data_IF_467964961732
#
_entry.id   IF_467964961732
#
_cell.length_a   1.000
_cell.length_b   1.000
_cell.length_c   1.000
_cell.angle_alpha   90.00
_cell.angle_beta   90.00
_cell.angle_gamma   90.00
#
_symmetry.space_group_name_H-M   'P 1'
#
loop_
_entity.id
_entity.type
_entity.pdbx_description
1 polymer ?
#
# COMPACT_ATOMS: atom_id res chain seq x y z
N UNK A 1 -37.56 -12.75 -17.24
CA UNK A 1 -37.21 -11.92 -18.55
C UNK A 1 -36.40 -11.30 -18.03
N UNK A 2 -34.85 -11.32 -18.92
CA UNK A 2 -33.91 -10.15 -18.68
C UNK A 2 -33.85 -9.24 -19.44
N UNK A 3 -34.19 -8.07 -18.37
CA UNK A 3 -33.85 -6.63 -19.22
C UNK A 3 -32.61 -6.76 -19.39
N UNK A 4 -32.31 -7.13 -20.70
CA UNK A 4 -31.02 -6.10 -21.34
C UNK A 4 -31.19 -4.42 -21.45
N UNK A 5 -30.08 -4.21 -20.98
CA UNK A 5 -30.22 -2.96 -20.71
C UNK A 5 -29.10 -2.55 -21.80
N UNK A 6 -29.46 -2.06 -23.30
CA UNK A 6 -28.82 -1.25 -24.25
C UNK A 6 -29.21 -0.24 -24.64
N UNK A 7 -28.68 0.90 -23.73
CA UNK A 7 -28.13 2.24 -25.36
C UNK A 7 -27.62 3.34 -24.66
N UNK A 8 -26.46 3.47 -25.06
CA UNK A 8 -25.95 5.08 -25.65
C UNK A 8 -25.90 6.46 -24.72
N UNK A 9 -24.44 6.69 -24.51
CA UNK A 9 -23.76 8.29 -24.80
C UNK A 9 -24.30 8.75 -23.92
N UNK A 10 -23.01 9.76 -23.67
CA UNK A 10 -22.73 11.56 -23.96
C UNK A 10 -22.46 11.77 -21.75
N UNK A 11 -21.66 11.37 -21.34
CA UNK A 11 -20.30 12.91 -21.33
C UNK A 11 -20.57 13.29 -19.75
N UNK A 12 -19.21 13.64 -19.25
CA UNK A 12 -18.06 13.81 -19.20
C UNK A 12 -17.29 13.97 -18.16
N UNK A 13 -15.84 13.68 -18.55
CA UNK A 13 -14.50 14.12 -18.13
C UNK A 13 -14.16 13.56 -16.38
N UNK A 14 -13.06 12.41 -16.56
CA UNK A 14 -11.94 12.56 -16.63
C UNK A 14 -11.12 11.23 -17.22
N UNK A 15 -10.07 11.29 -17.46
CA UNK A 15 -9.52 10.24 -18.56
C UNK A 15 -8.31 9.34 -17.11
N UNK A 16 -8.57 8.03 -17.45
CA UNK A 16 -7.38 7.53 -17.20
C UNK A 16 -7.49 6.27 -18.02
N UNK A 17 -6.48 6.50 -19.33
CA UNK A 17 -6.28 5.83 -19.87
C UNK A 17 -5.06 4.29 -19.36
N UNK A 18 -6.17 3.25 -18.95
CA UNK A 18 -4.68 2.33 -18.96
C UNK A 18 -5.28 1.06 -19.78
N UNK A 19 -3.98 1.06 -20.10
CA UNK A 19 -3.74 0.20 -21.52
C UNK A 19 -4.23 -1.83 -21.41
N UNK A 20 -4.49 -1.88 -22.18
CA UNK A 20 -5.65 -3.43 -22.32
C UNK A 20 -4.11 -4.12 -22.81
N UNK A 21 -3.66 -4.87 -21.32
CA UNK A 21 -2.89 -5.99 -21.35
C UNK A 21 -3.43 -7.33 -21.51
N UNK A 22 -3.01 -7.92 -22.69
CA UNK A 22 -3.52 -9.03 -23.41
C UNK A 22 -4.33 -10.02 -21.98
N UNK A 23 -4.04 -10.76 -20.68
CA UNK A 23 -3.77 -11.40 -19.57
C UNK A 23 -5.04 -11.31 -18.91
N UNK A 24 -5.26 -10.28 -18.30
CA UNK A 24 -6.14 -10.76 -17.53
C UNK A 24 -7.98 -9.90 -17.90
N UNK A 25 -8.26 -10.50 -18.32
CA UNK A 25 -9.57 -9.92 -17.98
C UNK A 25 -10.50 -10.26 -16.51
N UNK A 26 -9.99 -9.19 -15.64
CA UNK A 26 -11.06 -9.47 -14.56
C UNK A 26 -12.37 -9.38 -14.70
N UNK A 27 -13.31 -10.33 -14.81
CA UNK A 27 -14.40 -10.16 -14.61
C UNK A 27 -14.93 -10.29 -13.36
N UNK A 28 -15.32 -8.64 -12.96
CA UNK A 28 -16.06 -8.84 -11.48
C UNK A 28 -17.23 -8.90 -11.51
N UNK A 29 -17.86 -10.51 -11.59
CA UNK A 29 -19.25 -10.57 -10.95
C UNK A 29 -19.71 -10.04 -9.68
N UNK A 30 -20.48 -9.12 -9.43
CA UNK A 30 -20.83 -8.58 -8.46
C UNK A 30 -22.07 -9.08 -8.29
N UNK A 31 -22.55 -10.19 -7.11
CA UNK A 31 -23.64 -10.71 -6.65
C UNK A 31 -24.78 -10.09 -6.16
N UNK A 32 -26.03 -9.76 -6.27
CA UNK A 32 -27.14 -9.62 -5.49
C UNK A 32 -26.92 -9.78 -4.01
N UNK A 33 -27.41 -9.00 -3.25
CA UNK A 33 -27.56 -9.59 -1.65
C UNK A 33 -28.73 -10.67 -1.70
N UNK A 34 -28.02 -11.78 -0.52
CA UNK A 34 -28.36 -13.03 -0.76
C UNK A 34 -27.61 -14.49 -1.73
N UNK A 35 -26.81 -13.87 -2.93
CA UNK A 35 -26.28 -14.66 -3.28
C UNK A 35 -24.94 -14.89 -3.25
N UNK A 36 -23.79 -15.52 -3.75
CA UNK A 36 -22.62 -15.36 -3.54
C UNK A 36 -21.88 -16.02 -4.40
N UNK A 37 -20.66 -15.83 -5.09
CA UNK A 37 -20.14 -16.44 -6.41
C UNK A 37 -19.40 -17.46 -6.05
N UNK A 38 -19.46 -18.50 -7.17
CA UNK A 38 -18.75 -19.69 -7.32
C UNK A 38 -18.33 -20.12 -7.80
N UNK A 39 -17.39 -20.73 -8.31
CA UNK A 39 -16.40 -20.94 -9.54
C UNK A 39 -17.12 -22.93 -10.33
N UNK A 40 -17.49 -22.55 -11.24
CA UNK A 40 -18.07 -23.45 -12.20
C UNK A 40 -17.50 -23.61 -13.40
N UNK A 41 -17.33 -24.95 -13.90
CA UNK A 41 -16.85 -25.56 -14.87
C UNK A 41 -17.10 -24.63 -16.62
N UNK A 42 -18.11 -23.51 -16.15
CA UNK A 42 -18.34 -22.47 -17.23
C UNK A 42 -18.22 -21.37 -16.68
N UNK A 43 -17.79 -21.24 -15.83
CA UNK A 43 -16.77 -19.69 -15.30
C UNK A 43 -17.77 -19.26 -14.19
N UNK A 44 -17.20 -18.14 -13.52
CA UNK A 44 -18.01 -17.69 -12.10
C UNK A 44 -19.40 -17.38 -12.50
N UNK A 45 -20.17 -17.98 -11.41
CA UNK A 45 -21.69 -17.36 -11.30
C UNK A 45 -22.05 -17.17 -9.83
N UNK A 46 -23.71 -16.06 -10.02
CA UNK A 46 -23.83 -16.38 -8.64
C UNK A 46 -24.76 -17.88 -8.22
N UNK A 47 -24.37 -17.48 -6.96
CA UNK A 47 -25.41 -18.92 -6.35
C UNK A 47 -26.26 -18.24 -5.10
N UNK A 48 -27.59 -18.73 -4.71
CA UNK A 48 -28.05 -18.17 -3.83
C UNK A 48 -27.40 -19.01 -2.37
N UNK A 49 -27.08 -18.07 -1.36
CA UNK A 49 -26.19 -18.27 -0.19
C UNK A 49 -27.32 -19.25 1.08
N UNK A 50 -28.54 -19.49 0.37
CA UNK A 50 -28.94 -21.06 0.88
C UNK A 50 -29.01 -22.08 0.23
N UNK A 51 -27.94 -22.72 -0.75
CA UNK A 51 -27.75 -23.77 -1.21
C UNK A 51 -27.53 -24.30 -0.40
N UNK A 52 -27.54 -26.21 -0.78
CA UNK A 52 -26.44 -27.07 0.29
C UNK A 52 -25.51 -26.90 -0.70
N UNK A 53 -24.06 -26.93 1.12
CA UNK A 53 -22.82 -26.98 0.36
C UNK A 53 -22.53 -28.25 -0.40
N UNK A 54 -21.77 -28.31 -1.16
CA UNK A 54 -20.93 -30.05 -1.73
C UNK A 54 -19.87 -29.79 -0.72
N UNK A 55 -19.53 -31.63 -0.62
CA UNK A 55 -19.22 -31.84 0.09
C UNK A 55 -17.21 -31.86 -0.32
N UNK A 56 -16.86 -31.58 0.41
CA UNK A 56 -15.33 -30.43 0.09
C UNK A 56 -14.90 -29.22 -0.32
N UNK A 57 -16.50 -28.33 -0.49
CA UNK A 57 -16.04 -26.97 -0.72
C UNK A 57 -15.44 -25.95 0.76
N UNK A 58 -14.47 -25.79 0.46
CA UNK A 58 -13.47 -24.89 1.42
C UNK A 58 -14.44 -23.11 1.73
N UNK A 59 -15.34 -23.06 2.45
CA UNK A 59 -16.00 -22.14 1.51
C UNK A 59 -16.05 -20.70 3.04
N UNK A 60 -15.51 -19.85 2.64
CA UNK A 60 -15.89 -18.87 3.50
C UNK A 60 -17.41 -18.49 4.59
N UNK A 61 -18.16 -19.11 4.50
CA UNK A 61 -19.62 -19.05 4.99
C UNK A 61 -19.44 -20.29 6.28
N UNK A 62 -18.11 -21.05 6.48
CA UNK A 62 -18.19 -21.38 7.92
C UNK A 62 -17.30 -21.08 8.74
N UNK A 63 -16.40 -19.78 8.18
CA UNK A 63 -15.25 -19.23 8.85
C UNK A 63 -16.24 -18.05 9.85
N UNK A 64 -16.01 -18.29 11.13
CA UNK A 64 -16.22 -17.14 12.03
C UNK A 64 -14.98 -16.12 12.01
N UNK A 65 -15.29 -15.13 11.07
CA UNK A 65 -14.17 -14.02 11.61
C UNK A 65 -14.84 -13.05 12.57
N UNK A 66 -13.45 -12.31 13.31
CA UNK A 66 -13.92 -10.81 13.96
C UNK A 66 -14.12 -9.59 13.18
N UNK A 67 -15.59 -9.01 14.25
CA UNK A 67 -16.37 -7.83 13.78
C UNK A 67 -15.07 -6.69 12.50
N UNK A 68 -13.87 -7.29 12.81
CA UNK A 68 -12.93 -6.12 11.48
C UNK A 68 -12.36 -7.05 10.57
N UNK A 69 -12.58 -8.59 11.19
CA UNK A 69 -12.31 -9.30 9.40
C UNK A 69 -12.82 -9.81 8.44
N UNK A 70 -12.28 -9.92 7.20
CA UNK A 70 -13.56 -10.28 5.90
C UNK A 70 -12.49 -12.10 5.71
N UNK A 71 -13.95 -12.53 5.41
CA UNK A 71 -12.91 -13.71 5.19
C UNK A 71 -12.88 -13.94 3.53
N UNK A 72 -11.38 -14.29 3.09
CA UNK A 72 -10.73 -14.30 1.59
C UNK A 72 -10.43 -15.79 1.85
N UNK A 73 -10.53 -16.26 0.03
CA UNK A 73 -10.04 -17.53 -0.40
C UNK A 73 -8.72 -17.51 -0.67
N UNK A 74 -7.74 -18.25 -0.18
CA UNK A 74 -6.17 -19.24 -0.45
C UNK A 74 -6.57 -20.18 -1.13
N UNK A 75 -5.62 -20.78 -1.95
CA UNK A 75 -4.93 -21.59 -2.63
C UNK A 75 -4.89 -22.62 -1.68
N UNK A 76 -4.63 -22.53 0.06
CA UNK A 76 -4.54 -23.07 0.54
C UNK A 76 -6.01 -23.33 1.85
N UNK A 77 -6.80 -22.43 1.44
CA UNK A 77 -8.28 -22.49 2.32
C UNK A 77 -9.00 -21.28 2.59
N UNK A 78 -9.85 -21.20 3.20
CA UNK A 78 -10.70 -19.69 3.35
C UNK A 78 -9.51 -19.11 4.91
N UNK A 79 -9.76 -18.04 4.88
CA UNK A 79 -8.89 -17.19 6.50
C UNK A 79 -9.03 -16.32 6.82
N UNK A 80 -10.01 -15.42 7.87
CA UNK A 80 -9.89 -14.37 8.01
C UNK A 80 -8.89 -13.30 7.92
N UNK A 81 -9.16 -12.61 7.19
CA UNK A 81 -8.26 -11.14 6.90
C UNK A 81 -8.30 -10.09 7.35
N UNK A 82 -7.73 -9.28 8.44
CA UNK A 82 -8.31 -8.16 8.80
C UNK A 82 -7.80 -6.72 8.01
N UNK A 83 -7.27 -7.42 6.66
CA UNK A 83 -7.18 -5.88 5.71
C UNK A 83 -8.16 -5.78 4.92
N UNK A 84 -9.33 -5.20 5.49
CA UNK A 84 -10.37 -4.22 4.39
C UNK A 84 -9.87 -3.26 4.14
N UNK A 85 -9.52 -2.79 2.60
CA UNK A 85 -9.35 -1.85 1.98
C UNK A 85 -8.11 -2.18 1.05
N UNK A 86 -7.74 -1.04 0.24
CA UNK A 86 -7.03 -1.24 -0.66
C UNK A 86 -5.93 -1.75 -1.11
N UNK A 87 -5.15 -2.39 -0.06
CA UNK A 87 -3.90 -3.43 0.23
C UNK A 87 -4.13 -5.13 -0.10
N UNK A 88 -6.07 -5.22 -0.16
CA UNK A 88 -6.36 -6.52 -0.27
C UNK A 88 -6.07 -6.66 -1.74
N UNK A 89 -6.15 -6.12 -2.65
CA UNK A 89 -5.68 -6.59 -4.22
C UNK A 89 -4.67 -6.88 -4.88
N UNK A 90 -3.34 -6.70 -3.88
CA UNK A 90 -1.92 -6.87 -4.13
C UNK A 90 -1.41 -7.29 -3.18
N UNK A 91 -0.17 -7.65 -3.69
CA UNK A 91 0.96 -8.70 -3.46
C UNK A 91 2.29 -7.52 -3.35
N UNK A 92 3.00 -7.43 -2.59
CA UNK A 92 4.61 -7.39 -2.09
C UNK A 92 5.10 -8.33 -2.29
N UNK A 93 6.16 -7.99 -3.32
CA UNK A 93 7.69 -8.83 -3.93
C UNK A 93 8.68 -8.38 -2.45
N UNK A 94 9.01 -6.92 -2.55
CA UNK A 94 9.53 -6.48 -1.08
C UNK A 94 8.61 -5.74 -0.38
N UNK A 95 8.96 -5.78 0.76
CA UNK A 95 8.24 -4.61 1.79
C UNK A 95 6.86 -5.09 2.43
N UNK A 96 5.82 -4.42 2.61
CA UNK A 96 4.60 -4.27 3.21
C UNK A 96 3.55 -3.52 2.21
N UNK A 97 2.79 -4.08 1.69
CA UNK A 97 1.47 -3.04 1.89
C UNK A 97 0.83 -2.11 2.99
N UNK A 98 0.98 -0.53 2.39
CA UNK A 98 0.35 0.15 3.52
C UNK A 98 -0.39 1.41 2.61
N UNK A 99 -1.56 1.06 3.62
CA UNK A 99 -3.00 2.34 3.02
C UNK A 99 -2.82 3.91 3.66
N UNK A 100 -2.53 4.69 3.00
CA UNK A 100 -2.18 6.04 3.39
C UNK A 100 -3.15 7.26 2.11
N UNK A 101 -3.76 7.76 3.04
CA UNK A 101 -4.26 9.51 2.32
C UNK A 101 -5.22 9.21 1.26
N UNK A 102 -5.87 7.67 1.35
CA UNK A 102 -6.68 7.54 0.44
C UNK A 102 -6.43 6.87 -1.04
N UNK A 103 -4.82 6.21 -0.91
CA UNK A 103 -4.12 5.37 -1.50
C UNK A 103 -3.62 3.95 -0.77
N UNK A 104 -2.88 3.52 -1.08
CA UNK A 104 -1.95 2.35 -0.93
C UNK A 104 -0.56 1.92 -2.11
N UNK A 105 0.06 1.26 -1.18
CA UNK A 105 1.55 0.85 -1.92
C UNK A 105 2.60 0.43 -1.22
N UNK A 106 3.23 -0.57 -2.29
CA UNK A 106 3.82 -1.16 -1.24
C UNK A 106 5.45 -0.52 -0.74
N UNK A 107 5.94 -0.72 0.88
CA UNK A 107 7.08 0.08 1.19
C UNK A 107 7.82 -1.03 2.13
N UNK A 108 9.24 -0.90 2.01
CA UNK A 108 10.04 -1.53 3.17
C UNK A 108 10.07 -0.94 4.21
N UNK A 109 9.66 -1.72 4.85
CA UNK A 109 9.38 -1.89 6.59
C UNK A 109 10.43 -1.69 7.13
N UNK A 110 11.68 -2.31 6.37
CA UNK A 110 13.05 -2.37 7.23
C UNK A 110 13.41 -1.68 7.17
N UNK A 111 13.99 -0.68 8.49
CA UNK A 111 14.82 0.55 8.20
C UNK A 111 16.13 0.93 8.52
N UNK A 112 17.02 1.27 8.54
CA UNK A 112 18.45 1.54 8.45
C UNK A 112 18.27 1.90 9.98
N UNK A 113 19.85 2.11 10.39
CA UNK A 113 20.48 2.04 11.42
C UNK A 113 19.69 3.92 11.99
N UNK A 114 19.37 3.62 13.06
CA UNK A 114 19.06 5.15 13.79
C UNK A 114 17.37 6.17 12.69
N UNK A 115 16.92 4.59 12.29
CA UNK A 115 15.32 4.69 11.24
C UNK A 115 14.64 4.18 11.70
N UNK A 116 13.33 4.91 11.77
CA UNK A 116 12.04 4.49 11.88
C UNK A 116 10.90 4.46 11.27
N UNK A 117 10.21 3.38 10.61
CA UNK A 117 9.02 3.67 9.81
C UNK A 117 7.73 4.55 10.43
N UNK A 118 7.61 5.39 9.34
CA UNK A 118 6.46 5.96 9.79
C UNK A 118 5.25 5.98 8.57
N UNK A 119 4.25 5.52 8.93
CA UNK A 119 2.87 5.53 8.19
C UNK A 119 2.65 6.80 7.91
N UNK A 120 2.36 8.17 8.70
CA UNK A 120 2.69 9.53 7.87
C UNK A 120 3.71 10.22 8.69
N UNK A 121 4.30 9.99 7.08
CA UNK A 121 5.95 10.07 7.66
C UNK A 121 5.88 11.76 7.81
N UNK A 122 6.86 12.34 7.98
CA UNK A 122 7.04 14.14 7.91
C UNK A 122 8.36 14.45 7.28
N UNK A 123 8.41 16.23 7.38
CA UNK A 123 9.63 16.53 6.92
C UNK A 123 10.92 16.24 7.60
N UNK A 124 12.05 15.76 7.11
CA UNK A 124 12.89 15.13 8.02
C UNK A 124 14.11 16.35 7.63
N UNK A 125 14.78 16.90 8.67
CA UNK A 125 15.82 17.58 8.88
C UNK A 125 17.24 17.01 8.10
N UNK A 126 18.05 17.62 7.44
CA UNK A 126 18.93 17.30 7.52
C UNK A 126 20.39 17.74 7.79
N UNK A 127 21.75 17.50 7.57
CA UNK A 127 23.21 18.03 7.98
C UNK A 127 23.25 19.34 7.18
N UNK A 128 22.85 19.48 5.89
CA UNK A 128 22.97 20.64 5.46
C UNK A 128 21.53 21.19 5.56
N UNK A 129 20.50 21.41 5.75
CA UNK A 129 19.28 22.00 5.60
C UNK A 129 18.29 21.96 7.26
N UNK A 130 18.69 22.61 8.63
CA UNK A 130 17.73 22.16 9.45
C UNK A 130 17.04 23.38 9.21
N UNK A 131 15.64 22.59 8.83
CA UNK A 131 14.19 23.05 8.06
C UNK A 131 13.24 23.23 9.47
N UNK A 132 13.34 25.06 9.52
CA UNK A 132 12.71 25.05 11.26
C UNK A 132 11.60 24.72 10.98
N UNK A 133 10.65 24.73 9.90
CA UNK A 133 8.98 24.70 9.84
C UNK A 133 8.48 23.41 8.96
N UNK A 134 8.42 22.37 9.23
CA UNK A 134 7.52 21.52 8.75
C UNK A 134 6.32 22.05 8.42
N UNK A 135 5.68 21.76 6.96
CA UNK A 135 4.05 21.57 7.02
C UNK A 135 2.95 20.29 7.78
N UNK A 136 2.45 20.35 8.10
CA UNK A 136 1.61 19.22 9.58
C UNK A 136 0.90 18.55 8.47
N UNK A 137 1.42 17.78 7.12
CA UNK A 137 1.02 17.24 6.52
C UNK A 137 1.94 16.17 6.13
N UNK A 138 0.69 14.47 6.14
CA UNK A 138 1.65 13.28 6.06
C UNK A 138 2.09 13.45 5.01
N UNK A 139 3.24 13.34 4.61
CA UNK A 139 4.17 12.21 3.54
C UNK A 139 3.73 10.98 3.30
N UNK A 140 4.09 10.32 2.43
CA UNK A 140 4.34 9.06 1.82
C UNK A 140 4.96 8.30 3.25
N UNK A 141 4.27 7.02 3.13
CA UNK A 141 5.16 6.05 4.20
C UNK A 141 6.55 5.71 3.78
N UNK A 142 7.45 5.92 5.26
CA UNK A 142 8.95 5.83 4.78
C UNK A 142 9.43 5.50 6.04
N UNK A 143 10.93 5.27 5.64
CA UNK A 143 11.69 4.82 7.00
C UNK A 143 12.59 6.81 7.07
N UNK A 144 12.49 6.92 8.46
CA UNK A 144 12.55 8.23 9.00
C UNK A 144 13.59 8.20 9.99
N UNK A 145 14.69 9.23 10.35
CA UNK A 145 15.17 9.20 11.31
C UNK A 145 14.61 9.48 12.00
N UNK A 146 15.13 9.15 13.70
CA UNK A 146 14.56 9.21 14.67
C UNK A 146 14.62 10.10 15.75
N UNK A 147 14.23 11.21 16.57
CA UNK A 147 14.63 11.71 17.34
C UNK A 147 15.94 11.95 17.74
N UNK A 148 16.44 13.50 17.35
CA UNK A 148 18.00 13.46 17.70
C UNK A 148 18.79 13.16 16.46
N UNK A 149 18.44 12.73 15.55
CA UNK A 149 19.66 12.22 14.17
C UNK A 149 19.09 13.05 12.94
N UNK A 150 20.08 13.24 12.52
CA UNK A 150 19.41 13.92 11.01
C UNK A 150 20.31 13.21 9.54
N UNK A 151 19.47 13.73 8.18
CA UNK A 151 20.43 12.66 7.10
C UNK A 151 20.88 13.45 6.65
N UNK A 152 22.09 12.87 6.74
CA UNK A 152 23.31 13.14 5.83
C UNK A 152 23.54 11.74 5.20
N UNK A 153 23.95 12.12 3.68
CA UNK A 153 24.53 10.98 2.57
C UNK A 153 23.37 9.64 2.72
N UNK A 154 22.15 9.89 2.78
CA UNK A 154 21.21 8.53 2.61
C UNK A 154 21.24 8.04 4.17
N UNK A 155 22.20 7.92 5.31
CA UNK A 155 22.33 7.52 6.82
C UNK A 155 21.63 8.83 7.70
N UNK A 156 21.36 8.24 8.83
CA UNK A 156 20.76 9.46 10.20
C UNK A 156 22.02 8.90 10.97
N UNK A 157 22.17 10.56 10.94
CA UNK A 157 23.49 10.18 12.13
C UNK A 157 23.08 11.21 13.12
N UNK A 158 23.71 11.11 14.63
CA UNK A 158 23.70 11.90 15.93
C UNK A 158 23.38 13.61 14.95
N UNK A 159 22.82 14.68 15.76
CA UNK A 159 22.41 15.91 15.46
C UNK A 159 23.67 16.27 15.47
N UNK A 160 24.76 16.24 16.66
CA UNK A 160 26.18 16.87 16.76
C UNK A 160 27.26 16.61 16.23
N UNK A 161 26.64 15.19 15.49
CA UNK A 161 28.32 14.87 14.28
C UNK A 161 27.83 15.80 12.86
N UNK A 162 26.64 16.49 12.88
CA UNK A 162 26.83 17.58 11.17
C UNK A 162 27.70 18.45 12.04
N UNK A 163 28.19 18.95 13.25
CA UNK A 163 28.84 20.06 13.41
C UNK A 163 30.23 19.95 13.28
N UNK A 164 30.86 18.62 13.25
CA UNK A 164 32.21 18.17 12.66
C UNK A 164 32.60 18.29 11.55
N UNK A 165 31.30 17.40 10.11
CA UNK A 165 31.07 17.58 9.11
C UNK A 165 31.63 18.15 8.20
N UNK A 166 30.46 19.71 8.75
CA UNK A 166 30.86 21.38 8.20
C UNK A 166 32.55 21.83 8.70
N UNK A 167 32.82 21.95 9.74
CA UNK A 167 34.07 21.66 9.98
C UNK A 167 35.43 21.25 9.03
N UNK A 168 35.09 19.73 9.03
CA UNK A 168 36.12 19.19 7.49
C UNK A 168 35.66 19.84 6.36
N UNK A 169 34.88 20.02 6.20
CA UNK A 169 34.67 20.66 4.49
C UNK A 169 35.14 22.16 4.13
N UNK A 170 35.37 23.04 5.60
CA UNK A 170 36.06 24.35 5.36
C UNK A 170 36.97 24.16 5.19
N UNK A 171 38.00 23.42 5.88
CA UNK A 171 39.41 22.93 6.32
C UNK A 171 39.62 22.05 4.39
N UNK A 172 39.08 21.45 4.29
CA UNK A 172 39.63 20.97 2.66
C UNK A 172 39.56 22.11 1.76
N UNK A 173 38.53 22.83 1.86
CA UNK A 173 38.41 24.22 0.92
C UNK A 173 39.43 24.88 1.03
N UNK A 174 39.74 25.14 2.19
CA UNK A 174 41.23 26.42 2.56
C UNK A 174 42.38 25.74 2.06
N UNK A 175 42.39 24.77 2.36
CA UNK A 175 43.12 23.63 1.75
C UNK A 175 44.04 23.84 -0.14
N UNK A 176 43.01 23.51 -0.58
CA UNK A 176 42.14 23.91 -1.85
C UNK A 176 42.83 25.15 -2.90
N UNK A 177 42.47 25.99 -2.19
CA UNK A 177 42.65 27.23 -2.35
C UNK A 177 44.11 27.91 -2.40
N UNK A 178 45.07 27.03 -1.79
CA UNK A 178 46.20 27.27 -1.35
C UNK A 178 47.22 26.89 -2.57
N UNK A 179 46.89 26.45 -3.61
CA UNK A 179 47.59 25.64 -4.73
C UNK A 179 47.56 26.12 -6.14
#
# INVERSE_FOLDING_TARGET
MLKILESSRFSNTSLFSYQSSPLLRRVSIACLPGFHCEETPNGLRCVRDSAPALPNQWLCNSIKCSEVETCEIFSDGPRCISTHGLCAAIYCTKGKCVEYGNTFGCFDTNCGLHEEFKTCAACEQTCRHRQKTCASKCLPPSCQCIDGYLRHHGKCVPADNCKNLVALTRIWKKTLEVR
#
